data_IF_429457939045
#
_entry.id   IF_429457939045
#
_cell.length_a   1.000
_cell.length_b   1.000
_cell.length_c   1.000
_cell.angle_alpha   90.00
_cell.angle_beta   90.00
_cell.angle_gamma   90.00
#
_symmetry.space_group_name_H-M   'P 1'
#
loop_
_entity.id
_entity.type
_entity.pdbx_description
1 polymer ?
#
# COMPACT_ATOMS: atom_id res chain seq x y z
N UNK A 1 3.74 35.75 -12.20
CA UNK A 1 5.23 35.04 -11.80
C UNK A 1 5.04 33.51 -13.19
N UNK A 2 5.88 33.84 -14.76
CA UNK A 2 5.86 33.07 -15.18
C UNK A 2 6.86 31.64 -15.07
N UNK A 3 6.47 30.64 -14.97
CA UNK A 3 7.29 29.24 -15.07
C UNK A 3 8.29 29.18 -16.51
N UNK A 4 9.18 28.90 -16.62
CA UNK A 4 10.06 28.18 -17.96
C UNK A 4 10.34 26.75 -17.37
N UNK A 5 10.80 26.55 -16.51
CA UNK A 5 11.26 25.06 -16.59
C UNK A 5 11.28 24.64 -14.74
N UNK A 6 11.73 22.99 -14.70
CA UNK A 6 11.93 22.87 -13.37
C UNK A 6 12.34 21.45 -13.14
N UNK A 7 13.07 21.18 -12.18
CA UNK A 7 14.03 20.02 -11.78
C UNK A 7 13.28 19.79 -10.45
N UNK A 8 12.93 17.88 -10.21
CA UNK A 8 13.00 17.83 -8.66
C UNK A 8 12.04 18.65 -7.86
N UNK A 9 12.73 19.46 -7.13
CA UNK A 9 11.56 20.39 -6.15
C UNK A 9 11.61 21.30 -6.63
N UNK A 10 12.74 22.10 -7.21
CA UNK A 10 12.83 23.23 -8.09
C UNK A 10 12.09 23.82 -9.35
N UNK A 11 11.30 25.01 -9.54
CA UNK A 11 10.64 26.17 -10.91
C UNK A 11 11.52 26.76 -10.71
N UNK A 12 12.01 27.07 -12.21
CA UNK A 12 12.74 28.61 -12.35
C UNK A 12 11.94 29.42 -13.62
N UNK A 13 12.05 30.50 -12.65
CA UNK A 13 11.19 31.83 -13.63
C UNK A 13 11.84 32.70 -14.90
N UNK A 14 11.30 32.67 -16.28
CA UNK A 14 11.33 33.45 -16.76
C UNK A 14 12.88 34.85 -16.89
N UNK A 15 12.73 35.00 -15.54
CA UNK A 15 13.86 35.89 -15.19
C UNK A 15 14.86 35.30 -14.38
N UNK A 16 14.74 34.20 -14.65
CA UNK A 16 16.29 33.36 -13.84
C UNK A 16 16.12 32.80 -12.34
N UNK A 17 14.70 33.11 -11.46
CA UNK A 17 15.21 32.73 -10.40
C UNK A 17 14.57 31.96 -9.92
N UNK A 18 14.88 30.87 -8.85
CA UNK A 18 14.98 29.36 -8.43
C UNK A 18 13.81 29.53 -7.13
N UNK A 19 12.81 29.16 -7.44
CA UNK A 19 11.49 28.63 -6.47
C UNK A 19 11.45 26.93 -5.86
N UNK A 20 11.95 26.80 -4.45
CA UNK A 20 11.19 25.54 -4.17
C UNK A 20 9.60 24.95 -3.84
N UNK A 21 9.02 24.28 -4.57
CA UNK A 21 7.96 23.79 -4.83
C UNK A 21 7.90 23.15 -3.61
N UNK A 22 6.86 23.85 -2.57
CA UNK A 22 6.14 22.99 -1.24
C UNK A 22 4.71 22.97 -1.92
N UNK A 23 4.60 23.25 -3.16
CA UNK A 23 3.32 22.70 -3.65
C UNK A 23 2.96 21.30 -4.18
N UNK A 24 4.52 20.92 -4.51
CA UNK A 24 3.89 19.49 -5.67
C UNK A 24 3.53 19.63 -6.81
N UNK A 25 3.85 21.09 -7.64
CA UNK A 25 2.65 21.17 -9.01
C UNK A 25 0.80 21.25 -8.68
N UNK A 26 0.57 21.74 -7.32
CA UNK A 26 -1.05 21.56 -6.82
C UNK A 26 -1.07 19.94 -6.64
N UNK A 27 -0.13 19.27 -5.64
CA UNK A 27 -0.36 18.11 -4.94
C UNK A 27 0.02 16.82 -5.83
N UNK A 28 0.13 16.42 -7.07
CA UNK A 28 0.23 16.29 -8.30
C UNK A 28 1.74 15.12 -9.08
N UNK A 29 2.88 16.38 -8.04
CA UNK A 29 4.30 16.12 -8.31
C UNK A 29 4.93 15.21 -7.36
N UNK A 30 4.68 14.07 -7.34
CA UNK A 30 5.16 13.15 -5.80
C UNK A 30 6.73 12.77 -6.55
N UNK A 31 6.90 13.36 -7.80
CA UNK A 31 8.49 12.33 -8.34
C UNK A 31 9.28 13.72 -8.33
N UNK A 32 8.75 14.80 -7.87
CA UNK A 32 8.93 16.39 -8.73
C UNK A 32 8.77 16.91 -10.21
N UNK A 33 9.45 17.99 -10.36
CA UNK A 33 9.82 18.25 -11.74
C UNK A 33 10.50 17.43 -12.84
N UNK A 34 10.40 17.11 -14.13
CA UNK A 34 11.21 16.67 -15.29
C UNK A 34 11.70 15.66 -14.38
N UNK A 35 11.14 14.42 -13.43
CA UNK A 35 11.56 13.21 -13.34
C UNK A 35 12.25 12.80 -14.77
N UNK A 36 13.17 12.34 -14.65
CA UNK A 36 14.20 11.61 -15.98
C UNK A 36 13.75 10.14 -16.03
N UNK A 37 13.21 9.26 -15.67
CA UNK A 37 12.62 7.88 -15.95
C UNK A 37 11.71 8.34 -16.68
N UNK A 38 10.75 9.46 -16.05
CA UNK A 38 9.02 9.35 -16.51
C UNK A 38 8.80 9.74 -17.65
N UNK A 39 10.07 11.08 -18.01
CA UNK A 39 9.93 11.62 -19.33
C UNK A 39 10.64 10.83 -20.16
N UNK A 40 11.52 9.93 -19.67
CA UNK A 40 11.83 9.04 -20.95
C UNK A 40 10.56 8.09 -21.12
N UNK A 41 10.36 7.39 -20.33
CA UNK A 41 9.35 6.80 -20.85
C UNK A 41 7.90 7.02 -21.21
N UNK A 42 7.69 8.63 -20.92
CA UNK A 42 6.93 9.19 -22.07
C UNK A 42 7.41 9.21 -23.49
N UNK A 43 8.68 9.74 -23.44
CA UNK A 43 8.85 9.48 -25.10
C UNK A 43 9.00 8.42 -25.84
N UNK A 44 9.71 7.25 -25.13
CA UNK A 44 9.61 5.74 -25.55
C UNK A 44 7.88 5.76 -25.92
N UNK A 45 7.62 5.67 -25.22
CA UNK A 45 5.44 5.23 -25.58
C UNK A 45 5.05 6.34 -26.50
N UNK A 46 5.44 7.53 -26.33
CA UNK A 46 5.20 8.55 -27.27
C UNK A 46 5.16 8.21 -29.18
N UNK A 47 6.90 7.57 -29.10
CA UNK A 47 7.18 7.28 -30.37
C UNK A 47 6.43 5.76 -30.92
N UNK A 48 6.10 5.00 -30.08
CA UNK A 48 5.23 3.73 -30.53
C UNK A 48 3.73 3.98 -30.87
N UNK A 49 2.84 5.04 -29.92
CA UNK A 49 1.73 5.64 -29.99
C UNK A 49 1.41 6.42 -28.65
N UNK A 50 0.36 7.48 -28.95
CA UNK A 50 -0.02 8.63 -28.15
C UNK A 50 -1.44 8.03 -27.28
N UNK A 51 -2.01 7.25 -28.47
CA UNK A 51 -3.63 6.51 -27.54
C UNK A 51 -3.71 5.27 -28.79
N UNK A 52 -4.29 4.61 -27.52
CA UNK A 52 -5.02 3.12 -28.42
C UNK A 52 -6.77 3.02 -27.81
N UNK A 53 -7.41 2.39 -28.91
CA UNK A 53 -8.68 2.25 -28.45
C UNK A 53 -8.86 1.39 -27.01
N UNK A 54 -10.35 1.46 -26.40
CA UNK A 54 -10.70 1.18 -25.49
C UNK A 54 -11.44 -0.60 -25.21
N UNK A 55 -11.39 -1.11 -27.05
CA UNK A 55 -11.32 -2.69 -26.89
C UNK A 55 -10.07 -3.49 -27.10
N UNK A 56 -8.85 -2.84 -27.46
CA UNK A 56 -7.64 -3.68 -27.43
C UNK A 56 -6.89 -3.89 -26.14
N UNK A 57 -5.89 -4.16 -26.25
CA UNK A 57 -5.41 -4.61 -24.63
C UNK A 57 -3.55 -4.26 -25.42
N UNK A 58 -2.94 -3.94 -24.75
CA UNK A 58 -1.33 -3.49 -24.86
C UNK A 58 -0.66 -4.00 -23.66
N UNK A 59 0.95 -3.92 -24.15
CA UNK A 59 1.15 -4.64 -22.66
C UNK A 59 1.54 -3.60 -21.56
N UNK A 60 1.38 -2.25 -21.73
CA UNK A 60 1.87 -1.37 -20.64
C UNK A 60 0.18 -1.73 -19.50
N UNK A 61 -0.58 -1.87 -20.31
CA UNK A 61 -2.04 -2.19 -19.40
C UNK A 61 -2.19 -3.19 -18.67
N UNK A 62 -1.67 -4.59 -19.04
CA UNK A 62 -1.44 -5.61 -18.41
C UNK A 62 -0.84 -5.57 -17.52
N UNK A 63 0.81 -4.94 -17.16
CA UNK A 63 1.26 -4.55 -16.15
C UNK A 63 1.01 -3.66 -15.07
N UNK A 64 0.49 -2.58 -15.67
CA UNK A 64 -0.49 -1.87 -14.91
C UNK A 64 -1.32 -2.78 -14.02
N UNK A 65 -2.24 -3.74 -14.99
CA UNK A 65 -3.43 -3.81 -13.74
C UNK A 65 -2.83 -5.26 -12.91
N UNK A 66 -1.55 -5.91 -13.29
CA UNK A 66 -0.59 -6.62 -12.40
C UNK A 66 -0.33 -5.95 -11.27
N UNK A 67 0.37 -4.82 -11.78
CA UNK A 67 1.03 -4.15 -10.82
C UNK A 67 0.09 -3.08 -9.57
N UNK A 68 -1.41 -3.13 -10.06
CA UNK A 68 -2.45 -2.77 -9.22
C UNK A 68 -2.90 -3.46 -8.14
N UNK A 69 -3.32 -5.15 -8.71
CA UNK A 69 -4.29 -6.04 -8.04
C UNK A 69 -2.76 -6.40 -7.05
N UNK A 70 -1.19 -6.19 -7.00
CA UNK A 70 -0.50 -6.53 -6.15
C UNK A 70 -0.41 -5.24 -5.22
N UNK A 71 -0.53 -4.35 -5.95
CA UNK A 71 -0.82 -3.32 -4.85
C UNK A 71 -1.98 -3.20 -3.78
N UNK A 72 -3.02 -3.71 -4.56
CA UNK A 72 -4.20 -3.92 -3.60
C UNK A 72 -4.00 -4.58 -2.68
N UNK A 73 -3.46 -5.85 -2.98
CA UNK A 73 -3.73 -7.13 -2.13
C UNK A 73 -2.28 -6.70 -1.00
N UNK A 74 -0.90 -6.11 -1.25
CA UNK A 74 0.19 -5.33 -0.64
C UNK A 74 -1.18 -4.45 0.72
N UNK A 75 -1.68 -3.63 0.01
CA UNK A 75 -2.64 -2.53 1.26
C UNK A 75 -3.68 -3.35 2.08
N UNK A 76 -4.43 -4.37 0.99
CA UNK A 76 -5.47 -5.24 2.21
C UNK A 76 -4.48 -5.86 3.38
N UNK A 77 -3.34 -6.48 3.01
CA UNK A 77 -2.22 -7.29 3.58
C UNK A 77 -2.23 -6.31 4.85
N UNK A 78 -1.34 -5.15 4.91
CA UNK A 78 -1.02 -4.33 5.65
C UNK A 78 -2.09 -3.96 6.51
N UNK A 79 -3.19 -3.61 6.35
CA UNK A 79 -4.26 -3.11 6.90
C UNK A 79 -4.88 -4.48 7.80
N UNK A 80 -5.09 -5.53 7.43
CA UNK A 80 -5.58 -6.69 8.21
C UNK A 80 -4.19 -7.10 9.23
N UNK A 81 -3.06 -6.37 8.76
CA UNK A 81 -2.11 -6.53 10.03
C UNK A 81 -1.95 -5.65 11.37
N UNK A 82 -2.50 -4.60 10.74
CA UNK A 82 -2.30 -3.49 11.43
C UNK A 82 -3.65 -3.43 12.60
N UNK A 83 -5.01 -3.78 11.97
CA UNK A 83 -6.10 -3.80 12.56
C UNK A 83 -5.97 -5.54 13.72
N UNK A 84 -5.45 -5.80 13.38
CA UNK A 84 -5.07 -7.00 14.64
C UNK A 84 -4.27 -7.10 15.47
N UNK A 85 -3.17 -6.14 15.21
CA UNK A 85 -2.00 -6.11 15.81
C UNK A 85 -2.00 -5.29 16.74
N UNK A 86 -2.51 -3.91 16.36
CA UNK A 86 -3.32 -2.89 17.30
C UNK A 86 -4.10 -2.96 18.52
N UNK A 87 -5.01 -4.09 18.49
CA UNK A 87 -5.46 -4.60 19.57
C UNK A 87 -5.34 -4.96 21.05
N UNK A 88 -4.26 -6.24 19.92
CA UNK A 88 -3.14 -6.98 20.73
C UNK A 88 -1.59 -5.70 21.90
N UNK A 89 -1.55 -4.85 20.73
CA UNK A 89 -0.35 -4.43 21.14
C UNK A 89 -0.66 -3.26 21.91
N UNK A 90 -1.82 -2.79 21.80
CA UNK A 90 -2.85 -2.11 23.09
C UNK A 90 -2.94 -2.90 24.19
N UNK A 91 -3.34 -3.92 24.23
CA UNK A 91 -3.59 -4.58 25.78
C UNK A 91 -2.10 -5.16 26.39
N UNK A 92 -1.10 -5.70 25.23
CA UNK A 92 0.28 -6.29 26.13
C UNK A 92 1.26 -5.07 26.74
N UNK A 93 0.79 -3.98 26.15
CA UNK A 93 1.87 -2.91 26.61
C UNK A 93 1.14 -1.57 27.14
N UNK A 94 -0.04 -1.48 27.11
CA UNK A 94 -1.08 -0.08 28.17
C UNK A 94 -1.94 -0.76 29.16
N UNK A 95 -2.52 -2.51 29.36
CA UNK A 95 -3.14 -2.65 30.22
C UNK A 95 -2.50 -3.42 31.18
N UNK A 96 -2.62 -3.20 31.98
CA UNK A 96 -2.29 -3.65 33.60
C UNK A 96 -2.90 -4.65 33.98
N UNK A 97 -4.53 -4.50 33.71
CA UNK A 97 -5.03 -5.70 34.23
C UNK A 97 -6.83 -6.09 33.66
N UNK A 98 -7.06 -7.30 33.03
CA UNK A 98 -7.99 -7.41 32.39
C UNK A 98 -8.94 -8.21 33.31
N UNK A 99 -10.41 -8.21 33.88
CA UNK A 99 -11.49 -8.91 34.80
C UNK A 99 -12.30 -8.76 34.29
N UNK A 100 -13.05 -9.54 33.85
CA UNK A 100 -14.86 -9.53 33.78
C UNK A 100 -15.26 -11.71 33.28
N UNK A 101 -16.63 -11.16 33.58
CA UNK A 101 -17.08 -12.41 32.89
C UNK A 101 -17.69 -12.51 32.03
N UNK A 102 -17.91 -13.83 30.63
CA UNK A 102 -18.54 -13.59 29.79
C UNK A 102 -19.77 -14.57 29.76
N UNK A 103 -21.01 -14.08 29.71
CA UNK A 103 -22.06 -14.93 29.60
C UNK A 103 -22.36 -15.10 28.02
N UNK A 104 -22.82 -16.80 27.75
CA UNK A 104 -23.15 -17.10 26.50
C UNK A 104 -24.77 -16.95 26.54
N UNK A 105 -24.47 -16.93 25.42
CA UNK A 105 -26.20 -17.47 24.91
C UNK A 105 -26.87 -18.80 25.78
N UNK A 106 -26.15 -19.36 25.86
CA UNK A 106 -26.62 -21.09 26.08
C UNK A 106 -26.77 -21.15 27.62
N UNK A 107 -26.19 -20.19 28.59
CA UNK A 107 -26.63 -19.87 30.08
C UNK A 107 -25.10 -20.02 30.49
N UNK A 108 -24.11 -20.56 29.47
CA UNK A 108 -22.51 -20.65 30.29
C UNK A 108 -21.91 -19.63 30.51
N UNK A 109 -21.21 -19.51 31.70
CA UNK A 109 -20.20 -18.68 32.02
C UNK A 109 -18.56 -18.81 31.67
N UNK A 110 -17.94 -17.58 31.31
CA UNK A 110 -16.49 -17.92 30.89
C UNK A 110 -16.12 -16.86 31.55
N UNK A 111 -14.59 -16.57 31.66
CA UNK A 111 -13.94 -15.51 32.55
C UNK A 111 -13.14 -14.62 31.53
N UNK A 112 -13.46 -13.81 31.05
CA UNK A 112 -13.00 -12.52 30.64
C UNK A 112 -11.53 -12.23 31.17
N UNK A 113 -9.96 -12.89 30.39
CA UNK A 113 -9.13 -12.44 30.52
C UNK A 113 -8.34 -11.41 29.42
N UNK A 114 -7.05 -11.01 29.88
CA UNK A 114 -6.07 -10.17 28.51
C UNK A 114 -5.60 -11.30 27.63
N UNK A 115 -5.43 -12.33 28.01
CA UNK A 115 -5.08 -13.28 27.17
C UNK A 115 -6.43 -13.88 26.24
N UNK A 116 -7.72 -14.18 26.88
CA UNK A 116 -9.00 -14.42 25.98
C UNK A 116 -9.30 -13.03 25.19
N UNK A 117 -8.72 -11.98 25.00
CA UNK A 117 -9.19 -10.87 24.23
C UNK A 117 -8.06 -10.96 23.21
N UNK A 118 -6.85 -11.61 23.42
CA UNK A 118 -5.75 -11.25 22.53
C UNK A 118 -5.67 -12.65 21.71
N UNK A 119 -5.78 -13.57 22.21
CA UNK A 119 -5.58 -14.96 21.73
C UNK A 119 -5.84 -15.40 20.57
N UNK A 120 -7.73 -14.66 20.22
CA UNK A 120 -7.84 -15.12 18.38
C UNK A 120 -7.39 -14.45 17.21
N UNK A 121 -6.70 -12.49 17.91
CA UNK A 121 -6.21 -12.12 16.76
C UNK A 121 -4.18 -12.75 16.60
N UNK A 122 -4.30 -12.89 17.89
CA UNK A 122 -2.84 -13.11 17.56
C UNK A 122 -2.42 -14.95 16.98
N UNK A 123 -3.32 -15.80 16.82
CA UNK A 123 -3.80 -16.91 16.14
C UNK A 123 -4.03 -16.47 14.57
N UNK A 124 -4.88 -15.54 14.37
CA UNK A 124 -5.41 -15.03 13.21
C UNK A 124 -4.15 -14.09 12.70
N UNK A 125 -3.34 -13.73 13.43
CA UNK A 125 -1.88 -13.28 12.31
C UNK A 125 -0.83 -14.35 12.08
N UNK A 126 -1.06 -15.51 12.79
CA UNK A 126 -0.13 -16.05 12.78
C UNK A 126 -0.32 -16.97 11.21
N UNK A 127 -1.83 -17.63 11.62
CA UNK A 127 -2.50 -17.88 9.96
C UNK A 127 -2.01 -17.16 8.65
N UNK A 128 -2.42 -15.73 9.00
CA UNK A 128 -2.16 -14.67 7.81
C UNK A 128 -0.66 -15.19 7.34
N UNK A 129 0.49 -15.06 8.54
CA UNK A 129 1.29 -15.17 8.29
C UNK A 129 2.16 -16.38 6.84
N UNK A 130 1.85 -17.42 7.50
CA UNK A 130 1.40 -18.90 7.12
C UNK A 130 1.16 -19.10 5.43
N UNK A 131 -0.39 -17.99 5.29
CA UNK A 131 -1.06 -17.73 4.11
C UNK A 131 -0.15 -16.84 3.29
N UNK A 132 0.21 -15.92 3.62
CA UNK A 132 1.40 -15.28 2.32
C UNK A 132 2.76 -15.79 2.26
N UNK A 133 2.91 -17.08 2.99
CA UNK A 133 4.32 -17.96 2.87
C UNK A 133 3.35 -18.71 1.39
N UNK A 134 2.84 -19.42 2.22
CA UNK A 134 2.31 -20.61 1.16
C UNK A 134 2.07 -19.88 -0.40
N UNK A 135 1.25 -19.05 -0.41
CA UNK A 135 1.05 -18.39 -1.34
C UNK A 135 2.25 -17.73 -2.61
N UNK A 136 3.12 -17.07 -1.41
CA UNK A 136 4.75 -17.10 -2.26
C UNK A 136 5.22 -18.11 -2.68
N UNK A 137 5.14 -18.86 -2.20
CA UNK A 137 6.06 -20.61 -2.68
C UNK A 137 5.24 -21.14 -3.83
N UNK A 138 3.82 -20.70 -3.51
CA UNK A 138 2.87 -21.25 -4.80
C UNK A 138 3.32 -20.88 -6.16
N UNK A 139 3.46 -19.25 -6.10
CA UNK A 139 3.58 -17.91 -7.24
C UNK A 139 4.90 -18.19 -7.88
N UNK A 140 6.03 -18.66 -6.90
CA UNK A 140 7.10 -18.95 -7.50
C UNK A 140 7.47 -20.26 -8.23
N UNK A 141 6.67 -21.45 -7.74
CA UNK A 141 6.74 -23.01 -8.48
C UNK A 141 6.23 -22.49 -9.72
N UNK A 142 5.07 -21.63 -9.84
CA UNK A 142 4.09 -21.30 -10.95
C UNK A 142 5.00 -21.00 -11.99
N UNK A 143 6.09 -20.39 -11.42
CA UNK A 143 6.97 -19.29 -12.49
C UNK A 143 7.86 -20.04 -13.18
N UNK A 144 8.72 -20.75 -12.34
CA UNK A 144 9.62 -21.85 -12.97
C UNK A 144 8.93 -23.17 -13.38
N UNK A 145 8.12 -23.23 -13.60
CA UNK A 145 7.45 -24.98 -14.13
C UNK A 145 7.26 -24.31 -15.33
#
# INVERSE_FOLDING_TARGET
>A
MIFESGQGSTITDVDGNDYLDFTSGMMCLPLGHAHAELTETLREQAGRFVHENCWCSNPQLVAFAEALIATAFAVCLALAQHRLSTAVRHVRRRVRTVRGELEHTDGTLSTLSARSLTEPAEQALQLLTLAVVALAVALLVTRLS
#
